data_IF_917820783262
#
_entry.id   IF_917820783262
#
_cell.length_a   1.000
_cell.length_b   1.000
_cell.length_c   1.000
_cell.angle_alpha   90.00
_cell.angle_beta   90.00
_cell.angle_gamma   90.00
#
_symmetry.space_group_name_H-M   'P 1'
#
loop_
_entity.id
_entity.type
_entity.pdbx_description
1 polymer ?
#
# COMPACT_ATOMS: atom_id res chain seq x y z
N UNK A 1 -5.49 18.52 2.92
CA UNK A 1 -5.06 17.99 3.17
C UNK A 1 -5.57 16.24 3.75
N UNK A 2 -6.78 16.31 4.07
CA UNK A 2 -7.45 15.16 4.65
C UNK A 2 -8.84 15.42 3.88
N UNK A 3 -9.68 14.41 3.29
CA UNK A 3 -10.75 14.20 3.01
C UNK A 3 -11.65 13.24 2.63
N UNK A 4 -12.64 12.57 3.81
CA UNK A 4 -13.12 11.41 3.97
C UNK A 4 -14.24 11.01 3.22
N UNK A 5 -15.14 12.36 3.29
CA UNK A 5 -16.28 12.15 2.03
C UNK A 5 -16.26 12.47 0.76
N UNK A 6 -15.33 12.66 0.27
CA UNK A 6 -15.02 12.09 -1.15
C UNK A 6 -14.66 11.10 -1.43
N UNK A 7 -13.94 10.63 -0.61
CA UNK A 7 -13.61 9.17 0.01
C UNK A 7 -14.49 8.03 0.14
N UNK A 8 -15.51 8.36 0.66
CA UNK A 8 -16.27 7.69 0.73
C UNK A 8 -17.54 7.44 -0.59
N UNK A 9 -17.77 8.51 -1.17
CA UNK A 9 -18.45 8.73 -2.36
C UNK A 9 -17.91 7.70 -3.14
N UNK A 10 -16.59 7.47 -3.55
CA UNK A 10 -16.03 7.00 -4.60
C UNK A 10 -15.63 5.48 -3.82
N UNK A 11 -15.21 5.03 -3.00
CA UNK A 11 -14.81 3.87 -2.18
C UNK A 11 -15.96 3.10 -1.34
N UNK A 12 -16.58 3.92 -0.96
CA UNK A 12 -17.81 3.92 0.49
C UNK A 12 -16.12 3.72 1.74
N UNK A 13 -16.80 3.49 3.03
CA UNK A 13 -16.28 3.13 4.18
C UNK A 13 -14.65 2.40 4.35
N UNK A 14 -13.65 3.87 5.05
CA UNK A 14 -12.76 3.12 5.66
C UNK A 14 -11.38 3.76 4.15
N UNK A 15 -12.01 4.21 3.34
CA UNK A 15 -11.05 5.01 2.37
C UNK A 15 -10.83 6.62 2.63
N UNK A 16 -9.89 7.08 2.22
CA UNK A 16 -9.24 8.66 1.93
C UNK A 16 -9.03 9.22 0.82
N UNK A 17 -8.87 10.45 0.75
CA UNK A 17 -7.82 11.64 -0.56
C UNK A 17 -7.22 11.97 0.79
N UNK A 18 -6.05 12.18 0.56
CA UNK A 18 -4.89 13.10 0.74
C UNK A 18 -5.21 14.63 -0.37
N UNK A 19 -5.19 15.42 0.13
CA UNK A 19 -4.40 16.88 -0.77
C UNK A 19 -3.68 17.37 -0.45
N UNK A 20 -3.17 18.98 -1.32
CA UNK A 20 -2.02 19.21 -1.27
C UNK A 20 -1.26 19.26 -0.39
N UNK A 21 -0.70 19.92 0.85
CA UNK A 21 0.59 18.87 1.61
C UNK A 21 0.07 17.88 2.62
N UNK A 22 -1.19 17.23 2.29
CA UNK A 22 -0.73 16.03 3.45
C UNK A 22 -0.65 14.60 2.50
N UNK A 23 -1.00 15.20 0.82
CA UNK A 23 -0.38 14.21 -0.27
C UNK A 23 1.02 13.96 -0.08
N UNK A 24 1.64 15.38 -0.06
CA UNK A 24 3.14 15.97 -0.26
C UNK A 24 3.75 14.97 0.87
N UNK A 25 3.12 15.18 1.95
CA UNK A 25 4.27 14.24 2.94
C UNK A 25 4.06 13.09 3.10
N UNK A 26 2.74 11.99 2.47
CA UNK A 26 2.56 10.72 2.72
C UNK A 26 3.31 10.21 1.74
N UNK A 27 3.82 10.95 0.17
CA UNK A 27 4.62 10.99 -0.54
C UNK A 27 6.24 10.55 -0.14
N UNK A 28 6.19 11.92 0.74
CA UNK A 28 7.35 12.18 1.28
C UNK A 28 8.04 10.74 2.15
N UNK A 29 7.01 10.87 2.95
CA UNK A 29 7.62 9.36 4.31
C UNK A 29 7.80 8.58 3.33
N UNK A 30 6.98 7.87 1.87
CA UNK A 30 7.19 7.00 1.33
C UNK A 30 8.58 6.58 0.68
N UNK A 31 8.87 8.25 0.11
CA UNK A 31 10.85 7.99 -0.38
C UNK A 31 11.72 7.76 0.28
N UNK A 32 11.69 8.80 1.67
CA UNK A 32 12.48 8.81 2.36
C UNK A 32 12.79 7.39 3.08
N UNK A 33 11.32 6.01 3.40
CA UNK A 33 11.66 5.01 3.68
C UNK A 33 12.72 4.47 2.90
N UNK A 34 12.13 4.57 1.26
CA UNK A 34 12.56 3.53 0.72
C UNK A 34 13.77 3.91 0.13
N UNK A 35 14.23 4.68 -0.09
CA UNK A 35 16.05 5.65 -0.32
C UNK A 35 16.25 5.17 1.05
N UNK A 36 16.18 5.31 2.29
CA UNK A 36 16.88 4.64 3.75
C UNK A 36 17.36 2.99 3.25
N UNK A 37 16.45 2.49 2.99
CA UNK A 37 17.00 0.91 2.75
C UNK A 37 17.53 0.81 1.90
N UNK A 38 17.21 1.52 0.50
CA UNK A 38 18.45 1.40 -0.27
C UNK A 38 19.12 1.27 -0.44
N UNK A 39 19.73 2.95 0.35
CA UNK A 39 21.21 3.08 0.07
C UNK A 39 22.40 3.03 1.80
N UNK A 40 21.19 2.61 2.85
CA UNK A 40 22.03 2.27 3.76
C UNK A 40 21.67 1.04 4.53
N UNK A 41 20.63 0.11 3.91
CA UNK A 41 20.52 -0.88 5.04
C UNK A 41 20.52 -2.33 3.80
N UNK A 42 20.99 -2.10 2.42
CA UNK A 42 21.47 -2.83 1.73
C UNK A 42 20.46 -3.52 0.61
N UNK A 43 18.99 -3.02 0.84
CA UNK A 43 18.18 -3.75 0.33
C UNK A 43 18.21 -3.45 -1.56
N UNK A 44 17.84 -4.31 -2.04
CA UNK A 44 17.27 -4.06 -3.74
C UNK A 44 16.18 -3.44 -4.15
N UNK A 45 15.67 -2.31 -4.37
CA UNK A 45 14.60 -1.71 -4.78
C UNK A 45 13.98 -2.67 -5.65
N UNK A 46 12.42 -2.87 -5.73
CA UNK A 46 11.54 -3.79 -6.66
C UNK A 46 10.46 -2.93 -6.84
N UNK A 47 9.56 -2.81 -8.14
CA UNK A 47 8.48 -2.52 -8.19
C UNK A 47 7.53 -3.72 -8.51
N UNK A 48 6.87 -4.31 -7.68
CA UNK A 48 6.22 -6.02 -7.74
C UNK A 48 4.77 -5.56 -8.42
N UNK A 49 4.28 -6.49 -8.89
CA UNK A 49 2.92 -6.65 -8.96
C UNK A 49 1.89 -6.58 -7.57
N UNK A 50 1.13 -5.83 -7.82
CA UNK A 50 -0.31 -5.39 -6.84
C UNK A 50 -1.39 -6.53 -6.58
N UNK A 51 -1.31 -7.38 -7.98
CA UNK A 51 -2.60 -8.37 -7.94
C UNK A 51 -1.57 -9.64 -8.19
N UNK A 52 -1.63 -10.75 -8.02
CA UNK A 52 -1.13 -11.79 -7.91
C UNK A 52 -1.88 -13.10 -8.27
N UNK A 53 -1.12 -14.26 -8.50
CA UNK A 53 -2.08 -15.26 -8.41
C UNK A 53 -2.47 -16.04 -7.67
N UNK A 54 -3.18 -16.90 -7.32
CA UNK A 54 -3.33 -17.97 -6.04
C UNK A 54 -1.93 -18.40 -5.63
N UNK A 55 -1.21 -18.79 -6.52
CA UNK A 55 0.10 -19.94 -6.47
C UNK A 55 0.90 -18.96 -5.01
N UNK A 56 1.02 -17.65 -6.02
CA UNK A 56 1.98 -16.97 -4.64
C UNK A 56 1.38 -16.40 -3.12
N UNK A 57 0.15 -16.57 -3.53
CA UNK A 57 -0.71 -16.29 -1.79
C UNK A 57 -0.55 -17.85 -0.85
N UNK A 58 -1.01 -19.15 -1.97
CA UNK A 58 -0.23 -20.07 -0.94
C UNK A 58 1.51 -20.17 -0.77
N UNK A 59 2.31 -19.93 -1.57
CA UNK A 59 3.59 -19.50 -1.03
C UNK A 59 4.01 -18.97 -0.26
N UNK A 60 2.87 -18.10 0.25
CA UNK A 60 3.44 -17.22 1.54
C UNK A 60 2.37 -17.61 2.60
N UNK A 61 1.18 -18.17 2.45
CA UNK A 61 0.75 -19.00 3.44
C UNK A 61 -0.61 -18.01 4.11
N UNK A 62 -0.63 -17.22 3.17
CA UNK A 62 -2.40 -16.48 3.13
C UNK A 62 -3.32 -17.82 3.03
N UNK A 63 -3.47 -18.19 2.02
CA UNK A 63 -4.13 -19.28 1.74
C UNK A 63 -3.77 -20.48 2.01
N UNK A 64 -4.78 -21.39 2.16
CA UNK A 64 -6.38 -21.40 2.25
C UNK A 64 -6.81 -20.13 3.75
N UNK A 65 -6.24 -20.21 4.40
CA UNK A 65 -6.38 -19.62 5.52
C UNK A 65 -7.44 -18.69 6.09
N UNK A 66 -6.67 -17.43 5.29
CA UNK A 66 -7.08 -16.45 5.22
C UNK A 66 -7.89 -15.86 4.22
N UNK A 67 -8.36 -16.54 3.52
CA UNK A 67 -8.98 -16.42 2.38
C UNK A 67 -10.35 -15.47 2.26
N UNK A 68 -11.11 -15.41 3.50
CA UNK A 68 -12.29 -14.55 4.30
C UNK A 68 -11.35 -12.90 3.97
N UNK A 69 -10.29 -12.80 4.06
CA UNK A 69 -9.44 -11.29 4.65
C UNK A 69 -9.38 -10.65 2.99
N UNK A 70 -9.51 -11.49 1.80
CA UNK A 70 -8.92 -10.95 0.90
C UNK A 70 -10.24 -10.77 -0.42
N UNK A 71 -11.61 -10.69 0.00
CA UNK A 71 -12.95 -11.01 -0.83
C UNK A 71 -13.70 -9.78 -0.48
#
# INVERSE_FOLDING_TARGET
MVNFERAAKVSGARFVFLTGEGAQLERALMNYMVTKHTTQHGYTEMMVPQLVNADSMYGTGQLPKFEEDFI
#
